data_IF_059298458289
#
_entry.id   IF_059298458289
#
_cell.length_a   1.000
_cell.length_b   1.000
_cell.length_c   1.000
_cell.angle_alpha   90.00
_cell.angle_beta   90.00
_cell.angle_gamma   90.00
#
_symmetry.space_group_name_H-M   'P 1'
#
loop_
_entity.id
_entity.type
_entity.pdbx_description
1 polymer ?
#
# COMPACT_ATOMS: atom_id res chain seq x y z
N UNK A 1 11.57 1.62 38.31
CA UNK A 1 11.81 2.74 37.26
C UNK A 1 10.13 2.93 37.21
N UNK A 2 9.73 4.56 37.53
CA UNK A 2 8.64 4.98 37.74
C UNK A 2 8.41 5.35 36.31
N UNK A 3 7.56 4.33 35.55
CA UNK A 3 6.29 5.06 34.65
C UNK A 3 5.64 5.43 34.66
N UNK A 4 4.84 6.38 34.38
CA UNK A 4 4.14 7.57 34.33
C UNK A 4 2.89 6.72 34.41
N UNK A 5 2.27 6.92 35.94
CA UNK A 5 1.24 6.17 36.44
C UNK A 5 -0.43 7.00 35.45
N UNK A 6 -1.10 6.32 35.51
CA UNK A 6 -2.45 7.16 35.36
C UNK A 6 -2.97 8.60 35.78
N UNK A 7 -2.28 8.28 37.32
CA UNK A 7 -2.74 9.40 38.53
C UNK A 7 -1.63 10.46 38.03
N UNK A 8 -0.36 10.20 37.30
CA UNK A 8 0.60 11.26 36.95
C UNK A 8 0.05 11.92 35.83
N UNK A 9 -0.65 11.27 35.02
CA UNK A 9 -1.05 12.19 33.34
C UNK A 9 -2.17 12.71 33.98
N UNK A 10 -3.06 12.76 35.09
CA UNK A 10 -3.92 13.35 35.77
C UNK A 10 -3.88 14.41 35.81
N UNK A 11 -2.81 14.40 37.28
CA UNK A 11 -2.24 15.87 37.61
C UNK A 11 -1.64 16.90 36.67
N UNK A 12 -0.89 16.03 35.25
CA UNK A 12 -0.45 17.37 34.73
C UNK A 12 -1.53 17.81 33.78
N UNK A 13 -2.80 17.12 33.22
CA UNK A 13 -3.84 17.29 32.39
C UNK A 13 -4.49 18.67 33.27
N UNK A 14 -4.32 18.33 34.70
CA UNK A 14 -5.33 19.62 35.49
C UNK A 14 -4.59 20.88 35.57
N UNK A 15 -2.75 20.19 35.59
CA UNK A 15 -2.09 21.84 35.84
C UNK A 15 -2.24 22.75 34.41
N UNK A 16 -2.15 21.70 33.01
CA UNK A 16 -2.29 22.49 31.59
C UNK A 16 -3.58 22.88 31.57
N UNK A 17 -4.82 22.58 31.97
CA UNK A 17 -5.48 22.96 32.08
C UNK A 17 -6.31 24.26 33.11
N UNK A 18 -5.46 24.41 34.04
CA UNK A 18 -5.31 25.75 34.91
C UNK A 18 -4.41 26.71 34.42
N UNK A 19 -3.20 26.34 33.63
CA UNK A 19 -2.69 27.45 32.80
C UNK A 19 -3.02 27.83 32.19
N UNK A 20 -4.22 26.99 31.06
CA UNK A 20 -4.49 27.69 29.48
C UNK A 20 -6.29 27.14 29.46
N UNK A 21 -6.77 27.29 30.57
CA UNK A 21 -8.32 26.72 30.61
C UNK A 21 -8.92 25.39 29.96
N UNK A 22 -10.58 24.50 29.90
CA UNK A 22 -10.75 24.03 29.19
C UNK A 22 -10.93 23.87 28.04
N UNK A 23 -11.08 25.41 27.87
CA UNK A 23 -11.71 25.60 26.69
C UNK A 23 -10.43 25.48 25.30
N UNK A 24 -9.45 25.67 25.61
CA UNK A 24 -8.25 26.43 24.98
C UNK A 24 -7.74 24.71 24.21
N UNK A 25 -7.68 23.41 24.95
CA UNK A 25 -7.23 22.10 24.76
C UNK A 25 -8.38 21.87 23.38
N UNK A 26 -9.57 21.84 23.96
CA UNK A 26 -10.23 21.64 22.39
C UNK A 26 -9.91 22.73 21.05
N UNK A 27 -10.22 23.78 21.28
CA UNK A 27 -9.82 24.58 20.40
C UNK A 27 -8.65 24.60 19.39
N UNK A 28 -7.53 24.37 20.06
CA UNK A 28 -6.23 24.00 19.77
C UNK A 28 -6.31 22.41 18.79
N UNK A 29 -6.89 21.76 19.56
CA UNK A 29 -7.28 20.43 18.64
C UNK A 29 -8.28 20.80 17.32
N UNK A 30 -9.14 21.09 17.65
CA UNK A 30 -10.14 21.79 16.53
C UNK A 30 -9.32 22.69 15.60
N UNK A 31 -8.33 23.28 15.80
CA UNK A 31 -7.61 24.04 15.07
C UNK A 31 -6.75 23.33 14.35
N UNK A 32 -6.10 22.16 15.27
CA UNK A 32 -4.72 21.74 14.49
C UNK A 32 -5.00 20.28 13.55
N UNK A 33 -6.60 19.56 13.69
CA UNK A 33 -7.42 18.87 12.96
C UNK A 33 -7.53 19.67 11.57
N UNK A 34 -7.86 20.56 11.33
CA UNK A 34 -8.49 21.13 10.41
C UNK A 34 -7.59 21.93 9.57
N UNK A 35 -6.30 22.20 10.20
CA UNK A 35 -4.65 22.42 9.40
C UNK A 35 -4.41 21.35 8.70
N UNK A 36 -4.13 19.88 9.73
CA UNK A 36 -3.84 18.67 8.95
C UNK A 36 -4.55 17.87 8.04
N UNK A 37 -6.13 18.18 8.14
CA UNK A 37 -6.65 17.55 7.08
C UNK A 37 -6.78 18.81 5.77
N UNK A 38 -6.25 19.99 5.85
CA UNK A 38 -5.92 20.87 4.29
C UNK A 38 -4.92 20.31 4.33
N UNK A 39 -3.85 20.39 4.75
CA UNK A 39 -2.75 19.71 4.46
C UNK A 39 -2.36 18.56 3.85
N UNK A 40 -3.48 17.52 4.21
CA UNK A 40 -3.58 16.56 3.64
C UNK A 40 -4.29 16.08 2.19
N UNK A 41 -5.38 17.15 1.79
CA UNK A 41 -5.94 17.53 1.06
C UNK A 41 -5.06 17.82 -0.30
N UNK A 42 -4.20 19.18 0.20
CA UNK A 42 -3.30 19.24 -0.94
C UNK A 42 -2.55 18.34 -0.96
N UNK A 43 -1.65 17.74 -0.10
CA UNK A 43 -0.74 16.77 -0.52
C UNK A 43 -1.28 16.04 -1.23
N UNK A 44 -2.59 14.98 -1.18
CA UNK A 44 -3.12 14.41 -2.35
C UNK A 44 -3.11 14.72 -3.55
N UNK A 45 -3.55 16.31 -3.26
CA UNK A 45 -4.05 16.92 -4.97
C UNK A 45 -2.85 16.66 -5.94
N UNK A 46 -1.31 16.96 -4.95
CA UNK A 46 -0.25 17.37 -5.14
C UNK A 46 0.14 15.47 -5.80
N UNK A 47 -0.24 14.72 -5.06
CA UNK A 47 0.16 13.09 -5.20
C UNK A 47 -0.35 13.17 -6.70
N UNK A 48 -1.74 13.42 -6.58
CA UNK A 48 -2.68 13.30 -8.06
C UNK A 48 -2.31 14.03 -9.06
N UNK A 49 -1.55 15.04 -9.34
CA UNK A 49 -1.62 15.63 -10.04
C UNK A 49 0.02 15.20 -10.91
N UNK A 50 0.86 14.79 -9.91
CA UNK A 50 2.09 13.84 -10.17
C UNK A 50 2.12 12.96 -10.67
N UNK A 51 0.76 11.97 -10.29
CA UNK A 51 0.42 10.90 -10.90
C UNK A 51 -0.16 10.54 -12.39
N UNK A 52 -1.02 11.82 -12.27
CA UNK A 52 -1.33 12.30 -13.48
C UNK A 52 -0.26 12.56 -14.81
N UNK A 53 0.26 13.18 -14.39
CA UNK A 53 1.06 13.99 -14.98
C UNK A 53 2.39 13.09 -15.58
N UNK A 54 3.44 12.54 -14.74
CA UNK A 54 3.61 11.23 -15.02
C UNK A 54 2.76 10.11 -15.22
N UNK A 55 2.68 9.50 -16.19
CA UNK A 55 2.08 8.07 -16.84
C UNK A 55 2.56 7.40 -16.60
N UNK A 56 2.54 7.01 -15.06
CA UNK A 56 3.16 5.74 -14.58
C UNK A 56 2.40 4.71 -14.68
N UNK A 57 0.75 5.06 -14.24
CA UNK A 57 -0.73 3.90 -15.10
C UNK A 57 -0.56 3.65 -16.04
N UNK A 58 -0.10 4.45 -17.08
CA UNK A 58 -0.31 4.02 -18.63
C UNK A 58 1.04 3.16 -19.21
N UNK A 59 2.08 3.78 -18.21
CA UNK A 59 3.68 2.85 -18.57
C UNK A 59 3.45 1.64 -17.72
N UNK A 60 2.63 1.38 -16.29
CA UNK A 60 2.49 0.53 -16.23
C UNK A 60 1.67 -0.35 -16.19
N UNK A 61 0.72 -0.50 -16.71
CA UNK A 61 -0.46 -1.24 -17.48
C UNK A 61 0.23 -1.57 -18.74
N UNK A 62 0.92 -0.48 -19.95
CA UNK A 62 1.65 -1.12 -20.83
C UNK A 62 2.64 -1.84 -20.68
N UNK A 63 3.70 -1.67 -19.55
CA UNK A 63 4.69 -2.99 -19.16
C UNK A 63 4.18 -4.47 -18.75
N UNK A 64 3.15 -4.16 -17.66
CA UNK A 64 2.10 -5.56 -17.46
C UNK A 64 1.44 -6.39 -18.79
N UNK A 65 0.34 -5.60 -19.30
CA UNK A 65 0.28 -5.96 -20.71
C UNK A 65 1.44 -6.79 -21.61
N UNK A 66 2.72 -6.16 -21.79
CA UNK A 66 3.54 -6.89 -22.35
C UNK A 66 4.34 -8.21 -21.99
N UNK A 67 4.11 -7.77 -20.51
CA UNK A 67 4.94 -8.51 -19.77
C UNK A 67 3.89 -10.21 -19.44
N UNK A 68 2.61 -10.11 -18.89
CA UNK A 68 1.85 -10.76 -18.61
C UNK A 68 0.49 -11.64 -19.60
N UNK A 69 0.26 -11.44 -20.34
CA UNK A 69 -0.78 -12.09 -21.38
C UNK A 69 -0.69 -12.56 -22.84
N UNK A 70 0.27 -12.10 -23.23
CA UNK A 70 0.94 -12.42 -24.71
C UNK A 70 2.04 -13.56 -24.77
N UNK A 71 2.75 -13.13 -23.92
CA UNK A 71 4.44 -13.60 -23.71
C UNK A 71 4.29 -15.04 -22.72
N UNK A 72 3.55 -15.03 -22.04
CA UNK A 72 3.55 -16.10 -20.93
C UNK A 72 2.57 -17.45 -21.82
N UNK A 73 0.92 -16.59 -22.11
CA UNK A 73 0.25 -17.67 -23.15
C UNK A 73 0.71 -18.34 -24.15
N UNK A 74 1.88 -17.73 -24.74
CA UNK A 74 2.23 -18.41 -26.04
C UNK A 74 3.19 -19.44 -25.32
N UNK A 75 4.55 -19.46 -24.51
CA UNK A 75 5.10 -19.82 -24.30
C UNK A 75 4.76 -21.10 -23.52
N UNK A 76 3.70 -20.82 -22.31
CA UNK A 76 3.31 -22.15 -21.90
C UNK A 76 2.10 -23.02 -22.49
N UNK A 77 1.62 -22.53 -23.69
CA UNK A 77 0.73 -23.00 -25.05
C UNK A 77 1.59 -24.06 -26.02
N UNK A 78 3.02 -23.41 -25.90
CA UNK A 78 3.64 -24.40 -26.88
C UNK A 78 4.78 -25.37 -25.85
N UNK A 79 5.17 -25.07 -24.46
CA UNK A 79 5.56 -26.11 -23.49
C UNK A 79 4.24 -27.29 -23.36
N UNK A 80 3.01 -26.85 -22.92
CA UNK A 80 2.32 -27.88 -22.69
C UNK A 80 2.08 -28.95 -24.05
N UNK A 81 2.15 -28.62 -25.47
CA UNK A 81 2.25 -29.53 -26.49
C UNK A 81 3.27 -30.13 -26.43
N UNK A 82 4.86 -29.85 -25.97
CA UNK A 82 6.03 -30.19 -25.93
C UNK A 82 6.32 -31.39 -24.63
N UNK A 83 5.40 -31.05 -24.22
CA UNK A 83 5.18 -32.01 -22.98
C UNK A 83 4.69 -33.00 -23.26
N UNK A 84 3.63 -32.77 -24.01
CA UNK A 84 2.13 -33.97 -24.18
C UNK A 84 3.41 -34.87 -25.35
N UNK A 85 4.17 -34.39 -26.06
CA UNK A 85 5.09 -34.75 -27.32
C UNK A 85 5.52 -35.61 -26.55
N UNK A 86 6.69 -35.43 -25.87
CA UNK A 86 7.83 -35.90 -24.64
C UNK A 86 6.80 -36.92 -23.38
N UNK A 87 5.64 -36.72 -23.54
CA UNK A 87 5.05 -38.24 -22.70
C UNK A 87 5.09 -39.34 -23.16
N UNK A 88 4.20 -39.19 -25.17
CA UNK A 88 4.09 -40.03 -26.01
C UNK A 88 4.98 -40.48 -26.37
N UNK A 89 5.97 -39.92 -26.12
CA UNK A 89 7.09 -40.95 -26.72
C UNK A 89 7.98 -41.00 -26.01
N UNK A 90 7.82 -40.83 -24.48
CA UNK A 90 8.84 -41.06 -23.16
C UNK A 90 7.80 -42.22 -22.56
N UNK A 91 6.63 -42.88 -23.04
CA UNK A 91 5.50 -43.26 -22.67
C UNK A 91 5.89 -44.85 -22.51
N UNK A 92 6.89 -45.49 -23.09
CA UNK A 92 6.98 -46.89 -22.98
C UNK A 92 8.35 -47.33 -21.74
N UNK A 93 9.14 -46.14 -21.68
CA UNK A 93 10.46 -46.62 -20.86
C UNK A 93 10.50 -46.48 -19.30
N UNK A 94 9.43 -45.53 -18.72
CA UNK A 94 8.60 -45.73 -17.51
C UNK A 94 7.73 -46.96 -17.08
N UNK A 95 7.63 -47.98 -17.69
CA UNK A 95 6.97 -49.48 -17.17
C UNK A 95 7.91 -50.34 -17.23
N UNK A 96 9.55 -49.97 -17.07
CA UNK A 96 10.32 -51.23 -17.07
C UNK A 96 11.62 -50.83 -16.18
N UNK A 97 11.07 -49.77 -14.59
CA UNK A 97 12.00 -50.13 -13.18
C UNK A 97 10.69 -49.86 -12.26
#
# INVERSE_FOLDING_TARGET
MFGIGGGEIFFIIIVVLMLFGSDKIPEIARGLGKGMQQLKNASNEIKSEIHKSADLDGIKRSFEDIGSDNITKNITGEIDKVKEDIEDMSGPIKRIR
#
